data_IF_986206657128
#
_entry.id   IF_986206657128
#
_cell.length_a   1.000
_cell.length_b   1.000
_cell.length_c   1.000
_cell.angle_alpha   90.00
_cell.angle_beta   90.00
_cell.angle_gamma   90.00
#
_symmetry.space_group_name_H-M   'P 1'
#
loop_
_entity.id
_entity.type
_entity.pdbx_description
1 polymer ?
#
# COMPACT_ATOMS: atom_id res chain seq x y z
N UNK A 1 33.96 -43.90 -41.35
CA UNK A 1 34.05 -44.23 -40.10
C UNK A 1 32.33 -43.82 -40.05
N UNK A 2 31.55 -44.45 -39.09
CA UNK A 2 30.34 -43.63 -38.51
C UNK A 2 30.59 -42.77 -37.30
N UNK A 3 29.70 -41.80 -37.23
CA UNK A 3 30.06 -40.76 -36.20
C UNK A 3 29.77 -41.16 -34.67
N UNK A 4 30.71 -40.69 -33.97
CA UNK A 4 30.41 -41.13 -32.33
C UNK A 4 29.69 -39.75 -31.50
N UNK A 5 29.32 -40.32 -30.40
CA UNK A 5 28.15 -39.66 -29.36
C UNK A 5 29.05 -39.54 -28.34
N UNK A 6 30.09 -38.20 -27.83
CA UNK A 6 30.73 -38.45 -26.45
C UNK A 6 29.98 -37.80 -25.61
N UNK A 7 29.10 -36.94 -25.93
CA UNK A 7 28.33 -36.24 -24.70
C UNK A 7 27.09 -35.47 -25.44
N UNK A 8 26.07 -35.15 -24.36
CA UNK A 8 25.11 -34.36 -24.84
C UNK A 8 24.83 -33.13 -23.62
N UNK A 9 24.07 -32.46 -24.01
CA UNK A 9 24.12 -31.17 -22.93
C UNK A 9 23.10 -30.21 -23.33
N UNK A 10 21.84 -30.06 -22.60
CA UNK A 10 21.78 -31.10 -21.26
C UNK A 10 21.12 -32.10 -21.50
N UNK A 11 21.27 -33.28 -20.89
CA UNK A 11 21.22 -34.40 -20.34
C UNK A 11 19.90 -34.99 -19.99
N UNK A 12 18.55 -34.17 -19.92
CA UNK A 12 17.36 -34.26 -19.83
C UNK A 12 16.62 -33.35 -20.18
N UNK A 13 15.47 -33.24 -20.01
CA UNK A 13 14.25 -32.39 -20.63
C UNK A 13 12.66 -33.26 -20.60
N UNK A 14 11.50 -32.12 -20.50
CA UNK A 14 10.10 -32.53 -20.52
C UNK A 14 9.53 -33.36 -21.34
N UNK A 15 8.85 -34.60 -20.72
CA UNK A 15 7.88 -35.38 -21.76
C UNK A 15 7.09 -35.24 -22.71
N UNK A 16 6.97 -33.24 -22.84
CA UNK A 16 6.52 -33.01 -24.07
C UNK A 16 7.66 -32.33 -25.36
N UNK A 17 8.70 -32.69 -25.10
CA UNK A 17 9.64 -32.21 -25.80
C UNK A 17 10.12 -30.60 -25.97
N UNK A 18 10.99 -30.70 -27.42
CA UNK A 18 11.49 -29.27 -27.61
C UNK A 18 12.25 -28.29 -26.29
N UNK A 19 13.35 -29.49 -26.40
CA UNK A 19 14.55 -29.43 -25.17
C UNK A 19 16.02 -29.03 -26.50
N UNK A 20 16.22 -28.13 -26.64
CA UNK A 20 17.93 -27.66 -27.74
C UNK A 20 18.66 -28.35 -26.64
N UNK A 21 19.35 -29.54 -27.56
CA UNK A 21 20.20 -30.93 -26.84
C UNK A 21 21.53 -30.26 -28.01
N UNK A 22 22.45 -29.74 -27.20
CA UNK A 22 24.25 -29.96 -27.84
C UNK A 22 24.89 -31.57 -28.10
N UNK A 23 24.71 -32.43 -28.82
CA UNK A 23 25.30 -33.71 -29.35
C UNK A 23 27.12 -33.15 -29.63
N UNK A 24 28.40 -33.62 -28.77
CA UNK A 24 29.25 -33.48 -28.66
C UNK A 24 30.23 -35.01 -29.42
N UNK A 25 30.95 -34.59 -30.05
CA UNK A 25 31.40 -36.49 -30.44
C UNK A 25 32.43 -36.16 -31.63
N UNK A 26 32.62 -36.51 -32.65
CA UNK A 26 33.14 -37.15 -34.06
C UNK A 26 32.77 -37.73 -35.20
N UNK A 27 32.68 -37.20 -36.46
CA UNK A 27 32.42 -37.62 -37.60
C UNK A 27 30.70 -37.07 -38.53
N UNK A 28 30.19 -35.79 -37.46
CA UNK A 28 28.95 -35.42 -37.59
C UNK A 28 28.93 -34.90 -39.32
N UNK A 29 29.41 -34.53 -39.99
CA UNK A 29 29.67 -34.25 -41.33
C UNK A 29 28.67 -34.91 -41.96
N UNK A 30 27.55 -34.97 -42.74
CA UNK A 30 26.54 -35.62 -43.56
C UNK A 30 25.42 -36.37 -42.65
N UNK A 31 25.78 -36.04 -41.05
CA UNK A 31 24.07 -36.85 -40.12
C UNK A 31 22.81 -36.32 -41.33
N UNK A 32 21.90 -37.72 -41.20
CA UNK A 32 20.65 -37.44 -42.02
C UNK A 32 19.49 -37.10 -40.95
N UNK A 33 19.77 -37.43 -39.48
CA UNK A 33 18.72 -37.83 -38.04
C UNK A 33 19.39 -37.86 -37.39
N UNK A 34 18.87 -36.93 -36.34
CA UNK A 34 19.03 -37.61 -35.06
C UNK A 34 17.49 -38.53 -34.37
N UNK A 35 17.88 -39.17 -33.68
CA UNK A 35 16.89 -40.02 -33.16
C UNK A 35 16.85 -40.03 -31.60
N UNK A 36 15.76 -39.86 -30.81
CA UNK A 36 15.24 -39.96 -29.54
C UNK A 36 14.72 -41.33 -29.29
N UNK A 37 15.28 -42.36 -28.75
CA UNK A 37 14.86 -43.85 -28.88
C UNK A 37 14.52 -44.30 -30.33
N UNK A 38 13.10 -44.44 -30.45
CA UNK A 38 12.53 -44.75 -31.74
C UNK A 38 11.81 -43.64 -32.41
N UNK A 39 11.56 -42.27 -31.73
CA UNK A 39 11.60 -41.07 -32.47
C UNK A 39 12.23 -40.07 -33.14
N UNK A 40 12.14 -39.70 -34.38
CA UNK A 40 13.00 -38.68 -34.83
C UNK A 40 13.27 -37.44 -34.08
N UNK A 41 14.24 -36.50 -33.62
CA UNK A 41 14.19 -35.27 -33.42
C UNK A 41 13.49 -34.27 -34.06
N UNK A 42 12.62 -33.04 -33.84
CA UNK A 42 11.86 -32.17 -34.20
C UNK A 42 12.76 -31.53 -35.27
N UNK A 43 13.67 -31.14 -35.03
CA UNK A 43 14.76 -30.63 -35.62
C UNK A 43 16.33 -30.80 -35.19
N UNK A 44 16.85 -30.95 -36.35
CA UNK A 44 18.56 -30.75 -35.92
C UNK A 44 19.21 -30.14 -36.97
N UNK A 45 20.75 -29.55 -36.51
CA UNK A 45 21.26 -28.59 -37.50
C UNK A 45 22.35 -29.42 -37.60
N UNK A 46 23.66 -29.56 -37.99
CA UNK A 46 25.04 -30.41 -38.05
C UNK A 46 26.10 -28.55 -37.88
N UNK A 47 26.61 -28.75 -36.87
CA UNK A 47 27.17 -26.99 -36.90
C UNK A 47 28.56 -27.42 -36.86
N UNK A 48 28.96 -28.49 -37.14
CA UNK A 48 30.51 -28.92 -37.40
C UNK A 48 30.40 -30.04 -37.26
N UNK A 49 31.95 -30.84 -37.65
CA UNK A 49 32.15 -32.25 -37.57
C UNK A 49 32.46 -32.99 -36.65
N UNK A 50 31.79 -32.15 -35.45
CA UNK A 50 32.23 -32.44 -34.23
C UNK A 50 30.93 -31.97 -33.13
N UNK A 51 29.90 -31.52 -33.70
CA UNK A 51 28.67 -30.96 -33.00
C UNK A 51 27.44 -30.59 -33.69
N UNK A 52 26.36 -31.05 -33.24
CA UNK A 52 25.27 -31.43 -33.82
C UNK A 52 24.02 -30.47 -32.51
N UNK A 53 23.48 -29.10 -33.24
CA UNK A 53 22.41 -29.31 -32.09
C UNK A 53 20.55 -30.05 -32.78
N UNK A 54 20.37 -30.33 -31.73
CA UNK A 54 18.94 -30.72 -32.05
C UNK A 54 17.85 -30.85 -30.96
N UNK A 55 16.69 -30.73 -31.29
CA UNK A 55 15.50 -30.60 -30.37
C UNK A 55 14.53 -32.15 -30.18
N UNK A 56 14.80 -32.20 -28.86
CA UNK A 56 13.79 -33.46 -28.66
C UNK A 56 12.80 -33.87 -28.86
N UNK A 57 11.83 -34.53 -29.26
CA UNK A 57 10.58 -34.89 -29.97
C UNK A 57 9.94 -34.97 -27.97
N UNK A 58 8.58 -35.21 -28.27
CA UNK A 58 7.75 -35.46 -27.24
C UNK A 58 8.10 -36.78 -27.07
N UNK A 59 8.15 -37.54 -25.63
CA UNK A 59 7.87 -38.86 -25.41
C UNK A 59 7.44 -39.18 -24.17
N UNK A 60 6.79 -39.89 -23.84
CA UNK A 60 6.52 -40.47 -22.38
C UNK A 60 8.09 -40.81 -21.61
N UNK A 61 8.08 -40.31 -20.08
CA UNK A 61 8.91 -39.97 -19.41
C UNK A 61 9.75 -41.85 -18.96
N UNK A 62 10.83 -41.04 -18.74
CA UNK A 62 11.98 -42.16 -18.67
C UNK A 62 13.39 -42.10 -19.63
N UNK A 63 14.19 -42.88 -19.78
CA UNK A 63 15.82 -42.71 -20.55
C UNK A 63 15.03 -43.23 -21.72
N UNK A 64 15.68 -42.37 -22.98
CA UNK A 64 15.83 -42.46 -24.29
C UNK A 64 17.32 -42.62 -24.84
N UNK A 65 17.30 -43.75 -25.59
CA UNK A 65 18.43 -43.89 -26.24
C UNK A 65 18.76 -42.92 -27.50
N UNK A 66 19.89 -41.40 -27.51
CA UNK A 66 20.13 -40.76 -28.48
C UNK A 66 21.05 -41.71 -30.02
N UNK A 67 20.89 -41.53 -30.77
CA UNK A 67 22.00 -42.03 -31.92
C UNK A 67 21.48 -40.76 -32.62
N UNK A 68 22.60 -40.61 -33.72
CA UNK A 68 22.67 -39.54 -35.17
C UNK A 68 22.85 -40.81 -36.23
N UNK A 69 22.37 -40.72 -36.50
CA UNK A 69 22.02 -41.70 -38.37
C UNK A 69 23.09 -40.97 -39.24
N UNK A 70 23.76 -41.57 -39.86
CA UNK A 70 24.48 -41.45 -40.71
C UNK A 70 24.55 -42.35 -41.85
N UNK A 71 24.82 -41.78 -43.23
CA UNK A 71 24.65 -42.72 -44.48
C UNK A 71 26.00 -43.77 -44.53
N UNK A 72 27.01 -43.55 -43.57
CA UNK A 72 28.03 -44.49 -43.37
C UNK A 72 27.96 -45.77 -41.91
N UNK A 73 26.78 -45.70 -41.31
CA UNK A 73 26.61 -46.22 -40.09
C UNK A 73 25.80 -45.19 -39.14
N UNK A 74 25.08 -45.93 -38.03
CA UNK A 74 24.61 -45.24 -36.90
C UNK A 74 25.70 -45.41 -35.80
N UNK A 75 25.40 -43.90 -35.11
CA UNK A 75 26.26 -43.78 -34.07
C UNK A 75 26.23 -44.38 -32.84
N UNK A 76 27.15 -44.73 -31.58
CA UNK A 76 27.14 -45.33 -30.41
C UNK A 76 25.44 -44.59 -29.37
N UNK A 77 25.13 -45.07 -28.88
CA UNK A 77 24.02 -44.45 -28.19
C UNK A 77 24.67 -43.89 -26.87
N UNK A 78 23.71 -42.48 -26.89
CA UNK A 78 23.75 -41.99 -25.27
C UNK A 78 22.41 -41.98 -24.63
N UNK A 79 22.47 -41.65 -23.36
CA UNK A 79 21.11 -41.53 -22.60
C UNK A 79 20.58 -39.99 -22.15
N UNK A 80 19.20 -39.76 -23.07
CA UNK A 80 18.51 -38.48 -22.64
C UNK A 80 17.60 -39.04 -21.52
N UNK A 81 17.47 -38.33 -20.64
CA UNK A 81 16.06 -38.44 -20.01
C UNK A 81 15.05 -37.39 -19.97
N UNK A 82 13.45 -38.42 -20.46
CA UNK A 82 12.74 -37.87 -20.23
C UNK A 82 12.01 -37.38 -18.89
N UNK A 83 11.57 -36.60 -18.20
CA UNK A 83 11.25 -36.00 -16.98
C UNK A 83 9.71 -35.68 -17.30
N UNK A 84 9.06 -35.92 -16.02
CA UNK A 84 7.38 -35.18 -16.11
C UNK A 84 7.86 -33.56 -15.52
N UNK A 85 7.71 -32.70 -16.48
CA UNK A 85 7.07 -31.60 -15.74
C UNK A 85 6.50 -31.55 -15.00
N UNK A 86 6.98 -30.51 -13.37
CA UNK A 86 6.24 -30.59 -12.18
C UNK A 86 5.13 -29.54 -12.15
N UNK A 87 3.79 -29.86 -12.53
CA UNK A 87 2.92 -28.44 -11.56
C UNK A 87 3.67 -27.39 -10.81
N UNK A 88 3.55 -26.05 -11.59
CA UNK A 88 3.85 -25.33 -10.57
C UNK A 88 3.56 -25.08 -8.93
N UNK A 89 3.48 -25.46 -7.86
CA UNK A 89 2.82 -24.81 -6.62
C UNK A 89 3.26 -23.00 -6.29
N UNK A 90 2.18 -22.18 -6.13
CA UNK A 90 1.89 -20.87 -5.07
C UNK A 90 1.74 -21.15 -3.92
N UNK A 91 2.67 -20.84 -2.90
CA UNK A 91 1.84 -20.89 -1.89
C UNK A 91 1.94 -19.48 -1.22
N UNK A 92 2.26 -18.11 -1.54
CA UNK A 92 1.72 -17.58 -0.84
C UNK A 92 2.23 -15.88 -2.12
N UNK A 93 1.19 -15.19 -1.85
CA UNK A 93 1.09 -13.64 -2.36
C UNK A 93 0.99 -12.27 -1.56
N UNK A 94 2.20 -11.33 -1.97
CA UNK A 94 2.61 -10.96 -0.77
C UNK A 94 3.14 -9.08 -2.22
N UNK A 95 2.57 -7.72 -1.32
CA UNK A 95 1.31 -7.74 -0.95
C UNK A 95 -0.35 -8.89 -1.21
N UNK A 96 -1.01 -9.66 -0.37
CA UNK A 96 -1.60 -10.77 -0.35
C UNK A 96 -3.31 -9.41 -0.93
N UNK A 97 -3.23 -8.10 -0.88
CA UNK A 97 -4.31 -7.37 -1.44
C UNK A 97 -3.74 -5.86 -1.97
N UNK A 98 -5.10 -5.52 -2.47
CA UNK A 98 -4.79 -4.38 -3.56
C UNK A 98 -6.06 -3.70 -3.90
N UNK A 99 -5.72 -2.63 -4.41
CA UNK A 99 -7.47 -1.83 -5.22
C UNK A 99 -7.95 -2.77 -6.60
N UNK A 100 -9.43 -2.87 -5.85
CA UNK A 100 -9.81 -3.33 -7.59
C UNK A 100 -9.52 -2.82 -8.98
N UNK A 101 -8.99 -1.37 -8.91
CA UNK A 101 -8.57 -1.19 -10.25
C UNK A 101 -7.21 -1.69 -10.81
N UNK A 102 -7.13 -2.68 -9.49
CA UNK A 102 -5.46 -3.26 -10.02
C UNK A 102 -3.96 -2.58 -9.90
N UNK A 103 -2.58 -2.91 -10.93
CA UNK A 103 -1.62 -2.28 -10.54
C UNK A 103 -0.87 -2.62 -9.58
N UNK A 104 -1.10 -3.47 -8.32
CA UNK A 104 -0.36 -3.84 -7.32
C UNK A 104 0.72 -4.51 -7.49
N UNK A 105 1.92 -3.86 -7.39
CA UNK A 105 2.85 -5.28 -7.73
C UNK A 105 3.13 -6.15 -6.63
N UNK A 106 2.57 -7.50 -6.80
CA UNK A 106 2.87 -8.41 -5.81
C UNK A 106 4.12 -9.67 -6.25
N UNK A 107 4.52 -9.88 -5.35
CA UNK A 107 5.62 -11.45 -5.32
C UNK A 107 5.06 -12.60 -4.76
N UNK A 108 5.01 -13.36 -5.72
CA UNK A 108 4.67 -14.80 -5.62
C UNK A 108 5.36 -15.73 -5.36
N UNK A 109 5.48 -16.41 -4.03
CA UNK A 109 6.40 -17.16 -3.74
C UNK A 109 6.02 -19.31 -3.46
N UNK A 110 6.39 -19.68 -4.18
CA UNK A 110 6.56 -20.96 -4.45
C UNK A 110 7.32 -22.22 -5.03
N UNK A 111 7.04 -23.00 -5.88
CA UNK A 111 7.95 -24.17 -6.06
C UNK A 111 7.53 -24.01 -8.14
N UNK A 112 8.42 -24.30 -8.83
CA UNK A 112 8.39 -25.00 -10.34
C UNK A 112 7.89 -23.85 -11.23
N UNK A 113 8.50 -22.73 -10.68
CA UNK A 113 8.06 -21.32 -11.43
C UNK A 113 9.10 -20.56 -13.01
N UNK A 114 10.34 -21.79 -12.99
CA UNK A 114 11.28 -21.71 -14.38
C UNK A 114 10.47 -21.91 -15.11
N UNK A 115 10.44 -20.86 -16.76
CA UNK A 115 9.57 -21.51 -17.17
C UNK A 115 8.15 -21.19 -17.13
N UNK A 116 7.68 -20.48 -16.59
CA UNK A 116 6.46 -20.06 -16.47
C UNK A 116 5.59 -19.02 -17.60
N UNK A 117 5.00 -19.29 -18.10
CA UNK A 117 4.13 -18.95 -19.06
C UNK A 117 2.85 -17.93 -19.01
N UNK A 118 1.95 -17.77 -17.97
CA UNK A 118 1.39 -17.22 -18.15
C UNK A 118 1.06 -16.87 -16.10
N UNK A 119 1.24 -16.12 -15.97
CA UNK A 119 0.24 -15.45 -14.38
C UNK A 119 -1.35 -15.01 -14.60
N UNK A 120 -2.21 -15.78 -13.43
CA UNK A 120 -3.51 -15.19 -13.33
C UNK A 120 -3.84 -14.36 -12.54
N UNK A 121 -4.93 -13.72 -12.46
CA UNK A 121 -5.70 -12.99 -11.00
C UNK A 121 -7.29 -13.67 -11.16
N UNK A 122 -7.76 -14.45 -10.52
CA UNK A 122 -9.32 -14.73 -11.05
C UNK A 122 -9.65 -15.09 -12.34
N UNK A 123 -8.75 -15.86 -13.13
CA UNK A 123 -8.35 -16.14 -14.61
C UNK A 123 -8.11 -15.05 -15.82
N UNK A 124 -8.03 -13.45 -15.47
CA UNK A 124 -7.56 -12.48 -15.92
C UNK A 124 -6.03 -12.54 -15.56
N UNK A 125 -5.36 -12.26 -16.47
CA UNK A 125 -3.78 -12.38 -16.98
C UNK A 125 -3.24 -10.89 -16.03
N UNK A 126 -2.05 -11.47 -15.56
CA UNK A 126 -1.11 -10.09 -15.23
C UNK A 126 -0.97 -8.97 -16.32
N UNK A 127 -1.18 -7.75 -15.69
CA UNK A 127 -0.72 -6.97 -16.45
C UNK A 127 0.59 -6.98 -17.29
N UNK A 128 1.73 -7.59 -15.83
CA UNK A 128 2.72 -7.96 -16.36
C UNK A 128 3.45 -9.04 -15.49
N UNK A 129 4.56 -10.05 -15.77
CA UNK A 129 5.25 -10.35 -15.05
C UNK A 129 6.89 -10.98 -14.64
N UNK A 130 7.19 -11.29 -13.71
CA UNK A 130 8.81 -11.21 -13.99
C UNK A 130 9.36 -12.51 -13.30
N UNK A 131 9.77 -13.64 -13.98
CA UNK A 131 10.23 -15.21 -12.98
C UNK A 131 11.39 -14.43 -12.68
N UNK A 132 11.94 -14.52 -11.35
CA UNK A 132 13.09 -13.84 -10.53
C UNK A 132 13.70 -15.34 -10.39
N UNK A 133 12.99 -16.36 -10.26
CA UNK A 133 13.77 -17.63 -9.58
C UNK A 133 13.09 -19.09 -9.81
N UNK A 134 13.37 -19.67 -9.76
CA UNK A 134 12.40 -21.16 -9.72
C UNK A 134 11.14 -21.36 -8.28
N UNK A 135 11.55 -20.09 -7.79
CA UNK A 135 10.34 -20.41 -6.67
C UNK A 135 9.79 -18.77 -6.06
N UNK A 136 10.15 -17.73 -6.89
CA UNK A 136 9.57 -15.98 -7.07
C UNK A 136 9.40 -15.96 -8.28
N UNK A 137 8.42 -15.18 -8.22
CA UNK A 137 7.53 -13.97 -9.07
C UNK A 137 7.48 -13.22 -9.23
N UNK A 138 7.68 -12.20 -10.03
CA UNK A 138 7.30 -10.58 -9.47
C UNK A 138 5.76 -10.15 -10.56
N UNK A 139 4.61 -10.50 -10.38
CA UNK A 139 3.72 -9.59 -11.22
C UNK A 139 2.83 -8.69 -10.45
N UNK A 140 2.42 -7.75 -11.79
CA UNK A 140 1.48 -6.85 -11.23
C UNK A 140 0.10 -7.12 -11.46
N UNK A 141 -0.76 -7.24 -10.39
CA UNK A 141 -2.32 -7.23 -10.81
C UNK A 141 -3.06 -6.67 -11.76
N UNK A 142 -3.97 -7.56 -12.20
CA UNK A 142 -5.13 -6.63 -13.55
C UNK A 142 -5.85 -5.89 -12.32
N UNK A 143 -6.92 -5.16 -13.03
CA UNK A 143 -7.97 -4.36 -12.48
C UNK A 143 -9.25 -6.00 -12.24
N UNK A 144 -9.89 -5.79 -11.04
CA UNK A 144 -10.73 -7.01 -10.44
C UNK A 144 -12.00 -6.96 -10.13
N UNK A 145 -12.61 -7.69 -9.56
CA UNK A 145 -13.61 -7.66 -8.87
C UNK A 145 -13.37 -7.73 -7.36
N UNK A 146 -14.08 -6.72 -6.29
CA UNK A 146 -14.12 -6.83 -5.24
C UNK A 146 -13.89 -8.47 -4.84
N UNK A 147 -13.52 -8.83 -3.66
CA UNK A 147 -13.09 -10.11 -2.85
C UNK A 147 -11.67 -10.72 -3.24
N UNK A 148 -11.80 -12.22 -2.74
CA UNK A 148 -11.21 -12.84 -3.46
C UNK A 148 -10.67 -13.41 -4.71
N UNK A 149 -9.39 -13.19 -5.12
CA UNK A 149 -9.35 -13.72 -6.63
C UNK A 149 -8.18 -14.65 -6.82
N UNK A 150 -8.42 -16.01 -7.10
CA UNK A 150 -7.12 -17.15 -7.10
C UNK A 150 -5.79 -16.55 -8.06
N UNK A 151 -4.94 -16.93 -7.41
CA UNK A 151 -3.84 -16.54 -8.18
C UNK A 151 -3.62 -18.05 -9.14
N UNK A 152 -3.02 -18.02 -9.72
CA UNK A 152 -2.63 -19.57 -10.67
C UNK A 152 -1.25 -18.52 -11.57
N UNK A 153 0.01 -19.97 -11.82
CA UNK A 153 1.30 -19.46 -12.51
C UNK A 153 1.00 -20.83 -13.38
N UNK A 154 0.71 -20.74 -14.57
CA UNK A 154 0.81 -21.56 -15.47
C UNK A 154 2.45 -21.96 -16.26
N UNK A 155 2.80 -22.93 -16.23
CA UNK A 155 4.20 -23.62 -16.56
C UNK A 155 4.37 -24.56 -17.92
N UNK A 156 5.16 -25.29 -19.02
CA UNK A 156 4.81 -26.66 -19.04
C UNK A 156 4.41 -27.70 -18.65
N UNK A 157 4.67 -27.43 -17.21
CA UNK A 157 4.51 -28.93 -16.23
C UNK A 157 2.88 -29.01 -15.53
N UNK A 158 1.89 -27.60 -16.36
CA UNK A 158 0.50 -27.34 -16.11
C UNK A 158 0.05 -25.89 -15.43
N UNK A 159 -0.69 -25.46 -14.99
CA UNK A 159 -0.98 -25.08 -14.12
C UNK A 159 -1.23 -24.97 -12.43
N UNK A 160 -0.56 -23.93 -11.85
CA UNK A 160 -0.83 -24.37 -10.14
C UNK A 160 -2.19 -24.67 -9.15
N UNK A 161 -2.65 -25.54 -8.83
CA UNK A 161 -3.65 -25.47 -7.46
C UNK A 161 -4.13 -24.67 -7.51
N UNK A 162 -5.64 -23.90 -7.31
CA UNK A 162 -6.49 -23.06 -6.54
C UNK A 162 -6.10 -22.55 -5.15
N UNK A 163 -5.03 -22.62 -5.00
CA UNK A 163 -4.62 -22.44 -3.20
C UNK A 163 -4.15 -21.21 -2.98
N UNK A 164 -3.48 -20.37 -3.52
CA UNK A 164 -2.94 -18.84 -3.51
C UNK A 164 -4.45 -18.08 -3.96
N UNK A 165 -4.31 -16.95 -2.89
CA UNK A 165 -5.55 -15.76 -3.21
C UNK A 165 -4.62 -14.30 -3.03
N UNK A 166 -5.09 -13.42 -3.86
CA UNK A 166 -5.20 -11.84 -4.24
C UNK A 166 -6.58 -11.10 -3.65
N UNK A 167 -6.48 -10.88 -2.41
CA UNK A 167 -7.95 -9.97 -2.06
C UNK A 167 -8.22 -8.36 -2.48
N UNK A 168 -8.86 -8.29 -3.63
CA UNK A 168 -9.33 -6.97 -4.32
C UNK A 168 -10.23 -6.38 -3.56
N UNK A 169 -9.79 -5.35 -2.69
CA UNK A 169 -10.22 -4.19 -1.66
C UNK A 169 -10.77 -3.07 -2.53
N UNK A 170 -12.13 -2.41 -2.26
CA UNK A 170 -12.87 -1.28 -2.83
C UNK A 170 -11.79 -0.57 -1.95
N UNK A 171 -11.59 1.00 -2.38
CA UNK A 171 -11.23 2.25 -2.07
C UNK A 171 -11.96 2.40 -0.80
N UNK A 172 -11.88 3.49 0.13
CA UNK A 172 -12.60 3.87 1.63
C UNK A 172 -12.64 4.73 1.15
N UNK A 173 -14.20 5.07 1.90
CA UNK A 173 -14.69 6.73 1.41
C UNK A 173 -15.17 6.75 2.53
N UNK A 174 -14.66 8.80 3.01
CA UNK A 174 -14.88 9.44 3.86
C UNK A 174 -15.76 10.08 3.72
N UNK A 175 -16.88 10.50 4.58
CA UNK A 175 -18.04 10.98 4.88
C UNK A 175 -17.84 12.43 5.49
N UNK A 176 -17.10 12.33 6.92
CA UNK A 176 -16.91 13.69 7.96
C UNK A 176 -16.03 13.19 8.72
N UNK A 177 -15.52 14.68 9.32
CA UNK A 177 -14.67 14.44 10.86
C UNK A 177 -14.84 15.37 11.42
N UNK A 178 -15.41 14.92 12.79
CA UNK A 178 -16.02 15.39 13.66
C UNK A 178 -14.31 15.69 14.75
N UNK A 179 -14.41 16.79 15.66
CA UNK A 179 -14.44 18.12 15.15
C UNK A 179 -13.74 17.95 13.55
N UNK A 180 -14.09 19.11 13.07
CA UNK A 180 -13.63 19.67 11.41
C UNK A 180 -12.18 20.45 11.32
N UNK A 181 -11.71 20.87 12.53
CA UNK A 181 -10.97 22.10 12.72
C UNK A 181 -10.04 21.18 14.10
N UNK A 182 -8.49 21.72 14.14
CA UNK A 182 -7.61 21.87 14.86
C UNK A 182 -7.01 23.25 15.17
N UNK A 183 -6.80 23.17 16.89
CA UNK A 183 -4.91 23.95 16.95
C UNK A 183 -4.04 24.14 15.91
N UNK A 184 -3.32 24.98 15.86
CA UNK A 184 -1.69 24.82 14.62
C UNK A 184 -0.98 24.01 15.25
N UNK A 185 -1.25 23.80 16.41
CA UNK A 185 -0.40 22.69 17.72
C UNK A 185 -0.91 21.22 17.65
N UNK A 186 -2.38 21.10 16.68
CA UNK A 186 -2.53 19.85 16.83
C UNK A 186 -3.16 19.39 17.99
N UNK A 187 -3.27 17.65 18.07
CA UNK A 187 -3.71 17.26 19.48
C UNK A 187 -5.50 16.76 19.27
N UNK A 188 -6.02 17.39 18.41
CA UNK A 188 -7.46 17.08 18.40
C UNK A 188 -7.95 15.80 17.84
N UNK A 189 -8.58 14.78 18.72
CA UNK A 189 -8.60 13.99 18.30
C UNK A 189 -10.36 14.04 17.15
N UNK A 190 -10.13 13.68 16.27
CA UNK A 190 -11.04 13.83 15.20
C UNK A 190 -11.17 12.65 14.79
N UNK A 191 -12.84 12.50 14.84
CA UNK A 191 -13.68 10.97 14.69
C UNK A 191 -14.26 10.92 13.25
N UNK A 192 -13.61 10.68 12.33
CA UNK A 192 -13.92 10.25 10.80
C UNK A 192 -15.06 8.88 10.74
N UNK A 193 -15.93 9.43 9.71
CA UNK A 193 -16.99 8.35 9.35
C UNK A 193 -17.13 7.85 7.85
N UNK A 194 -17.19 6.69 7.64
CA UNK A 194 -17.14 6.64 6.25
C UNK A 194 -17.49 4.97 6.10
N UNK A 195 -16.87 4.45 4.53
CA UNK A 195 -17.25 3.31 4.59
C UNK A 195 -15.68 2.73 4.06
N UNK A 196 -15.75 1.22 4.41
CA UNK A 196 -14.32 0.50 3.97
C UNK A 196 -12.94 0.88 4.53
N UNK A 197 -13.77 1.60 6.08
CA UNK A 197 -12.37 2.06 7.15
C UNK A 197 -11.61 0.80 7.80
N UNK A 198 -11.99 -0.09 7.53
CA UNK A 198 -11.02 -1.99 8.21
C UNK A 198 -9.80 -1.65 7.68
N UNK A 199 -8.27 -2.38 8.29
CA UNK A 199 -7.50 -2.10 7.98
C UNK A 199 -6.22 -1.14 7.20
N UNK A 200 -7.38 -0.07 7.73
CA UNK A 200 -6.63 1.39 7.32
C UNK A 200 -5.13 1.31 8.02
N UNK A 201 -3.88 1.74 6.75
CA UNK A 201 -2.53 1.65 7.31
C UNK A 201 -2.19 2.79 7.54
N UNK A 202 -2.99 3.78 7.46
CA UNK A 202 -2.72 5.74 7.67
C UNK A 202 -4.03 6.17 7.57
N UNK A 203 -3.81 7.46 8.24
CA UNK A 203 -4.78 8.41 8.21
C UNK A 203 -3.85 9.50 7.87
N UNK A 204 -3.96 10.73 7.05
CA UNK A 204 -2.85 11.62 6.76
C UNK A 204 -4.22 12.86 6.79
N UNK A 205 -3.65 13.84 7.22
CA UNK A 205 -4.00 15.29 7.27
C UNK A 205 -3.12 16.31 6.41
N UNK A 206 -3.71 16.26 4.78
CA UNK A 206 -2.83 16.70 3.84
C UNK A 206 -1.54 15.29 3.63
N UNK A 207 -0.40 16.51 3.91
CA UNK A 207 0.57 15.57 3.12
C UNK A 207 1.25 14.90 4.75
N UNK A 208 0.46 15.08 5.76
CA UNK A 208 1.22 14.62 7.11
C UNK A 208 0.09 13.55 7.72
N UNK A 209 0.76 12.75 7.85
CA UNK A 209 0.36 11.27 8.92
C UNK A 209 -0.63 12.06 10.17
N UNK A 210 -1.14 11.28 10.59
CA UNK A 210 -1.64 11.61 11.76
C UNK A 210 -0.74 11.25 12.86
N UNK A 211 -0.79 11.76 14.59
CA UNK A 211 0.16 11.42 15.38
C UNK A 211 -0.07 10.08 15.76
N UNK A 212 -1.64 9.68 15.77
CA UNK A 212 -2.36 8.49 16.35
C UNK A 212 -3.66 8.29 15.77
N UNK A 213 -3.79 7.02 15.21
CA UNK A 213 -5.42 6.81 14.83
C UNK A 213 -6.28 5.19 15.17
N UNK A 214 -7.19 4.91 15.25
CA UNK A 214 -7.67 3.80 15.71
C UNK A 214 -8.84 3.44 14.96
N UNK A 215 -8.52 2.39 14.52
CA UNK A 215 -9.72 1.72 13.30
C UNK A 215 -10.98 1.13 14.71
N UNK A 216 -11.99 1.80 14.84
CA UNK A 216 -12.88 1.76 15.90
C UNK A 216 -14.21 0.12 15.09
N UNK A 217 -14.57 0.54 13.45
CA UNK A 217 -15.28 -0.12 12.98
C UNK A 217 -15.12 0.02 11.40
N UNK A 218 -15.53 -0.90 10.40
CA UNK A 218 -15.28 -0.58 8.71
C UNK A 218 -16.20 0.71 8.88
N UNK A 219 -16.58 1.28 9.51
CA UNK A 219 -17.51 2.94 9.27
C UNK A 219 -16.53 4.09 10.16
N UNK A 220 -15.98 3.51 11.11
CA UNK A 220 -15.55 4.73 12.04
C UNK A 220 -13.78 4.53 12.13
N UNK A 221 -13.11 5.33 12.25
CA UNK A 221 -11.76 5.44 12.91
C UNK A 221 -11.97 7.49 13.20
N UNK A 222 -10.65 6.47 14.61
CA UNK A 222 -10.43 7.63 15.69
C UNK A 222 -9.26 8.15 15.39
N UNK A 223 -8.65 9.63 14.98
CA UNK A 223 -6.98 10.07 14.31
C UNK A 223 -7.10 11.84 15.46
N UNK A 224 -5.98 11.11 15.62
CA UNK A 224 -5.42 12.30 16.41
C UNK A 224 -4.23 13.38 15.41
N UNK A 225 -4.99 14.73 15.05
CA UNK A 225 -4.42 15.53 14.05
C UNK A 225 -3.07 15.69 14.57
N UNK A 226 -2.01 15.85 13.34
CA UNK A 226 -0.80 16.45 14.10
C UNK A 226 -0.48 17.78 13.83
N UNK A 227 0.33 18.39 14.44
CA UNK A 227 0.89 20.19 13.92
C UNK A 227 0.47 20.29 12.89
N UNK A 228 0.12 21.60 12.73
CA UNK A 228 -0.40 21.87 11.05
C UNK A 228 -0.95 23.71 10.98
N UNK A 229 -0.71 23.78 9.66
CA UNK A 229 -1.45 25.20 9.39
C UNK A 229 -2.46 25.16 8.44
N UNK A 230 -3.36 25.82 8.66
CA UNK A 230 -4.46 26.20 7.09
C UNK A 230 -5.17 24.98 6.57
N UNK A 231 -5.94 25.06 5.73
CA UNK A 231 -6.50 23.66 5.21
C UNK A 231 -5.77 22.35 4.74
N UNK A 232 -6.00 21.69 5.47
CA UNK A 232 -5.19 20.26 5.35
C UNK A 232 -6.31 19.12 5.18
N UNK A 233 -6.74 18.99 4.13
CA UNK A 233 -7.81 17.80 3.96
C UNK A 233 -7.22 16.13 4.45
N UNK A 234 -8.48 15.60 4.88
CA UNK A 234 -8.03 13.99 5.54
C UNK A 234 -8.55 12.95 4.37
N UNK A 235 -7.72 12.28 4.58
CA UNK A 235 -7.72 11.11 4.19
C UNK A 235 -7.26 9.83 4.83
N UNK A 236 -8.26 8.60 4.30
CA UNK A 236 -7.98 7.51 4.88
C UNK A 236 -6.88 6.66 3.71
N UNK A 237 -6.00 5.73 4.23
CA UNK A 237 -4.91 4.53 3.40
C UNK A 237 -5.37 3.25 3.71
N UNK A 238 -5.98 2.17 3.02
CA UNK A 238 -5.96 0.70 2.75
C UNK A 238 -5.50 0.00 2.42
N UNK A 239 -5.72 -1.39 2.54
CA UNK A 239 -5.45 -1.94 0.83
C UNK A 239 -6.04 -1.97 -0.17
N UNK A 240 -7.46 -1.40 0.01
CA UNK A 240 -7.87 -0.91 -1.13
C UNK A 240 -7.66 0.44 -1.94
N UNK A 241 -6.78 1.35 -1.33
CA UNK A 241 -6.72 2.43 -1.71
C UNK A 241 -7.09 3.32 -0.91
N UNK A 242 -6.76 4.88 -1.52
CA UNK A 242 -6.87 6.39 -0.67
C UNK A 242 -8.03 6.56 -0.95
N UNK A 243 -8.61 7.32 0.51
CA UNK A 243 -10.02 7.66 0.47
C UNK A 243 -10.09 9.08 -0.73
N UNK A 244 -11.12 9.88 -0.70
CA UNK A 244 -11.59 10.85 -1.19
C UNK A 244 -11.56 11.58 0.24
N UNK A 245 -11.07 12.96 -0.07
CA UNK A 245 -10.56 14.35 0.75
C UNK A 245 -12.21 14.29 1.90
N UNK A 246 -11.48 14.70 2.71
CA UNK A 246 -12.68 15.67 3.94
C UNK A 246 -11.81 16.48 4.23
N UNK A 247 -12.61 17.59 4.05
CA UNK A 247 -12.33 18.93 4.57
C UNK A 247 -11.66 19.01 6.43
N UNK A 248 -10.85 19.33 6.41
CA UNK A 248 -10.02 20.30 7.69
C UNK A 248 -9.19 20.90 7.83
N UNK A 249 -9.78 21.96 9.13
CA UNK A 249 -8.52 22.96 8.96
C UNK A 249 -7.68 23.13 10.32
N UNK A 250 -6.53 23.72 10.17
CA UNK A 250 -5.91 24.04 10.69
C UNK A 250 -6.15 25.97 11.69
N UNK A 251 -6.88 26.20 13.00
CA UNK A 251 -6.90 27.36 13.63
C UNK A 251 -5.88 28.03 14.26
N UNK A 252 -5.24 29.13 14.40
CA UNK A 252 -4.66 29.77 15.46
C UNK A 252 -5.20 30.06 16.80
N UNK A 253 -4.27 30.02 17.93
CA UNK A 253 -5.03 29.82 19.30
C UNK A 253 -4.82 31.57 19.29
N UNK A 254 -6.38 31.98 20.08
CA UNK A 254 -6.61 33.57 20.05
C UNK A 254 -5.47 34.05 21.23
N UNK A 255 -5.20 35.51 20.78
CA UNK A 255 -4.13 36.06 21.64
C UNK A 255 -5.35 37.77 21.85
N UNK A 256 -4.36 37.59 22.99
CA UNK A 256 -5.19 38.85 23.86
C UNK A 256 -4.35 39.95 23.86
N UNK A 257 -4.08 40.88 23.71
CA UNK A 257 -3.00 41.92 23.97
C UNK A 257 -3.26 43.14 24.77
N UNK A 258 -4.80 43.34 24.99
CA UNK A 258 -5.18 44.62 26.23
C UNK A 258 -6.60 44.03 26.41
N UNK A 259 -6.85 44.96 27.86
CA UNK A 259 -8.39 44.71 28.58
C UNK A 259 -8.78 46.12 28.78
N UNK A 260 -9.56 46.87 27.94
CA UNK A 260 -10.08 48.16 28.67
C UNK A 260 -11.20 48.19 28.92
N UNK A 261 -11.57 48.61 30.19
CA UNK A 261 -10.58 49.28 31.32
C UNK A 261 -10.29 47.66 31.91
N UNK A 262 -8.43 47.90 32.40
CA UNK A 262 -7.89 47.00 32.80
C UNK A 262 -8.32 46.63 34.39
N UNK A 263 -8.85 47.19 34.85
CA UNK A 263 -9.44 47.30 36.32
C UNK A 263 -11.09 47.50 36.67
N UNK A 264 -11.18 47.07 37.20
CA UNK A 264 -12.75 48.05 37.97
C UNK A 264 -12.82 47.20 39.71
N UNK A 265 -14.50 47.80 40.04
CA UNK A 265 -14.48 47.58 41.36
C UNK A 265 -14.96 46.12 41.57
N UNK A 266 -15.05 45.68 42.85
CA UNK A 266 -15.18 43.61 43.47
C UNK A 266 -16.69 43.36 42.72
N UNK A 267 -17.73 44.52 42.72
CA UNK A 267 -19.00 44.54 42.55
C UNK A 267 -18.84 44.06 40.61
N UNK A 268 -20.10 43.07 40.30
CA UNK A 268 -20.26 42.91 38.68
C UNK A 268 -20.29 44.19 37.61
N UNK A 269 -19.94 44.00 36.67
CA UNK A 269 -21.41 44.88 35.64
C UNK A 269 -20.13 45.81 34.94
N UNK A 270 -19.13 45.16 35.04
CA UNK A 270 -18.03 46.43 34.55
C UNK A 270 -18.00 45.76 32.97
N UNK A 271 -18.06 46.49 32.18
CA UNK A 271 -18.16 45.50 30.77
C UNK A 271 -16.73 46.44 30.24
N UNK A 272 -16.01 44.90 30.10
CA UNK A 272 -14.27 44.96 29.29
C UNK A 272 -14.44 45.02 27.99
N UNK A 273 -13.57 45.79 27.60
CA UNK A 273 -13.62 45.34 26.05
C UNK A 273 -11.70 44.12 26.08
N UNK A 274 -11.47 43.43 25.45
CA UNK A 274 -10.77 42.26 24.84
C UNK A 274 -10.53 42.71 23.74
N UNK A 275 -9.05 43.13 23.79
CA UNK A 275 -8.27 43.30 22.18
C UNK A 275 -7.79 42.46 21.98
N UNK A 276 -7.55 41.55 20.84
CA UNK A 276 -6.78 40.64 20.24
C UNK A 276 -6.55 40.32 18.94
N UNK A 277 -6.51 39.25 18.21
CA UNK A 277 -6.62 38.38 17.53
C UNK A 277 -7.10 36.78 17.54
N UNK A 278 -7.92 36.89 16.42
CA UNK A 278 -8.24 35.31 16.16
C UNK A 278 -9.74 35.34 16.95
N UNK A 279 -10.75 36.62 17.71
CA UNK A 279 -11.35 36.28 18.40
C UNK A 279 -13.01 35.99 17.85
N UNK A 280 -12.96 35.91 16.85
CA UNK A 280 -14.46 35.88 16.11
C UNK A 280 -15.08 34.74 16.00
N UNK A 281 -14.44 33.61 16.74
CA UNK A 281 -15.22 32.54 16.85
C UNK A 281 -15.25 32.47 18.42
N UNK A 282 -14.89 33.02 19.23
CA UNK A 282 -15.06 33.14 20.99
C UNK A 282 -16.47 32.52 21.21
N UNK A 283 -15.96 31.62 22.15
CA UNK A 283 -17.42 30.47 22.69
C UNK A 283 -17.23 30.57 24.29
N UNK A 284 -16.04 31.20 25.02
CA UNK A 284 -15.92 31.30 26.40
C UNK A 284 -15.03 32.56 26.71
N UNK A 285 -15.43 33.48 27.71
CA UNK A 285 -14.30 34.28 28.04
C UNK A 285 -14.87 33.89 29.75
N UNK A 286 -13.19 33.91 30.43
CA UNK A 286 -13.57 33.79 31.95
C UNK A 286 -12.32 34.56 32.38
N UNK A 287 -12.71 34.90 33.58
CA UNK A 287 -12.25 35.34 34.37
C UNK A 287 -11.84 35.13 36.03
N UNK A 288 -10.56 34.44 36.02
CA UNK A 288 -10.34 33.88 36.84
C UNK A 288 -10.63 31.56 36.00
N UNK A 289 -11.35 31.27 37.05
CA UNK A 289 -12.69 30.22 36.76
C UNK A 289 -13.78 30.37 36.31
N UNK A 290 -14.03 31.58 36.64
CA UNK A 290 -15.81 31.90 36.47
C UNK A 290 -15.63 32.49 34.73
N UNK A 291 -17.09 31.93 34.08
CA UNK A 291 -17.14 31.58 32.96
C UNK A 291 -18.28 33.10 32.60
N UNK A 292 -18.05 34.23 31.90
CA UNK A 292 -19.03 35.71 32.07
C UNK A 292 -19.79 35.42 30.25
N UNK A 293 -20.83 36.47 30.31
CA UNK A 293 -21.23 36.50 29.21
C UNK A 293 -20.42 37.97 28.52
N UNK A 294 -20.62 37.47 27.23
CA UNK A 294 -19.75 38.41 26.25
C UNK A 294 -20.63 38.50 25.34
N UNK A 295 -19.98 39.52 24.32
CA UNK A 295 -20.48 39.63 22.84
C UNK A 295 -19.31 39.85 21.87
N UNK A 296 -19.27 39.13 21.03
CA UNK A 296 -18.32 38.84 19.89
C UNK A 296 -18.41 40.34 18.97
N UNK A 297 -17.37 41.15 19.32
CA UNK A 297 -17.80 42.78 18.31
C UNK A 297 -16.94 42.39 16.89
N UNK A 298 -15.92 41.80 16.52
CA UNK A 298 -15.46 41.53 15.42
C UNK A 298 -14.17 40.58 15.79
N UNK A 299 -13.01 40.16 14.99
CA UNK A 299 -12.10 39.02 14.91
C UNK A 299 -10.68 39.80 15.71
N UNK A 300 -11.24 41.00 16.24
CA UNK A 300 -10.22 41.64 17.03
C UNK A 300 -10.70 41.91 18.27
N UNK A 301 -11.99 41.83 18.89
CA UNK A 301 -12.54 42.69 19.76
C UNK A 301 -13.91 41.55 20.47
N UNK A 302 -13.44 41.75 21.52
CA UNK A 302 -14.82 40.96 22.48
C UNK A 302 -15.28 42.12 23.67
N UNK A 303 -16.28 42.24 23.67
CA UNK A 303 -16.54 42.82 25.03
C UNK A 303 -17.57 41.61 25.90
N UNK A 304 -16.85 41.98 27.56
CA UNK A 304 -17.16 40.58 28.69
C UNK A 304 -17.60 41.43 29.67
N UNK A 305 -18.18 40.68 30.24
CA UNK A 305 -18.91 41.80 31.65
C UNK A 305 -17.87 40.80 32.56
N UNK A 306 -17.34 41.99 33.41
CA UNK A 306 -16.49 41.28 34.73
C UNK A 306 -17.61 41.11 35.91
N UNK A 307 -17.45 39.90 36.48
CA UNK A 307 -18.32 39.00 37.45
C UNK A 307 -17.96 39.73 38.44
N UNK A 308 -18.63 39.27 39.49
CA UNK A 308 -18.11 39.90 41.55
C UNK A 308 -17.12 39.16 41.44
N UNK A 309 -16.33 39.42 42.96
CA UNK A 309 -15.13 38.70 43.01
C UNK A 309 -14.43 39.80 44.17
N UNK A 310 -13.35 38.88 44.82
CA UNK A 310 -12.62 39.46 45.72
C UNK A 310 -11.50 40.89 45.03
N UNK A 311 -10.64 41.75 45.81
CA UNK A 311 -10.14 42.75 45.35
C UNK A 311 -8.39 41.76 45.47
N UNK A 312 -7.67 42.10 44.02
CA UNK A 312 -6.86 41.78 43.56
C UNK A 312 -6.80 41.45 42.10
N UNK A 313 -5.19 40.65 41.38
CA UNK A 313 -5.65 40.49 40.33
C UNK A 313 -6.77 39.12 40.03
N UNK A 314 -6.99 39.15 38.43
CA UNK A 314 -7.71 37.45 38.38
C UNK A 314 -7.42 37.16 36.50
N UNK A 315 -6.87 36.35 36.68
CA UNK A 315 -6.62 36.06 34.45
C UNK A 315 -7.84 36.47 34.16
N UNK A 316 -7.65 36.84 32.92
CA UNK A 316 -8.86 36.74 31.31
C UNK A 316 -8.27 36.22 30.55
N UNK A 317 -9.51 35.03 29.62
CA UNK A 317 -8.85 34.05 28.88
C UNK A 317 -10.08 34.20 28.02
N UNK A 318 -9.83 34.12 26.80
CA UNK A 318 -11.05 33.79 25.51
C UNK A 318 -10.29 32.45 24.74
N UNK A 319 -11.79 31.78 24.99
CA UNK A 319 -11.16 30.37 24.23
C UNK A 319 -12.16 30.24 22.86
N UNK A 320 -11.75 29.92 22.09
CA UNK A 320 -12.38 29.84 20.41
C UNK A 320 -12.25 28.66 19.65
N UNK A 321 -12.29 28.30 18.62
CA UNK A 321 -12.33 26.94 17.74
C UNK A 321 -10.65 26.61 17.78
N UNK A 322 -9.79 27.86 17.69
CA UNK A 322 -8.30 27.64 17.85
C UNK A 322 -7.84 27.37 18.77
N UNK A 323 -8.70 27.29 20.51
CA UNK A 323 -8.04 26.79 21.78
C UNK A 323 -7.98 27.85 22.45
N UNK A 324 -7.58 28.24 23.33
CA UNK A 324 -7.51 29.33 24.73
C UNK A 324 -6.56 30.41 24.77
N UNK A 325 -6.75 31.58 24.78
CA UNK A 325 -5.68 32.60 24.68
C UNK A 325 -4.81 32.49 25.78
N UNK A 326 -3.67 32.66 25.54
CA UNK A 326 -2.45 32.94 26.79
C UNK A 326 -3.21 34.24 27.90
N UNK A 327 -3.16 34.01 29.40
CA UNK A 327 -3.93 35.17 29.97
C UNK A 327 -3.53 36.17 30.05
N UNK A 328 -4.27 37.43 30.27
CA UNK A 328 -4.32 38.82 30.64
C UNK A 328 -4.62 39.48 31.93
N UNK A 329 -3.96 40.11 32.82
CA UNK A 329 -4.50 40.47 34.03
C UNK A 329 -5.40 41.56 34.33
N UNK A 330 -6.81 41.27 35.17
CA UNK A 330 -7.59 42.61 35.32
C UNK A 330 -7.16 42.51 36.85
N UNK A 331 -7.31 43.68 37.48
CA UNK A 331 -7.13 44.12 38.79
C UNK A 331 -8.91 44.74 39.19
N UNK A 332 -9.10 43.84 40.42
CA UNK A 332 -10.42 44.11 41.19
C UNK A 332 -9.94 44.86 42.48
N UNK A 333 -10.48 46.65 42.28
CA UNK A 333 -10.53 47.52 43.27
C UNK A 333 -11.37 47.80 44.18
N UNK A 334 -10.99 47.32 45.62
CA UNK A 334 -12.02 47.66 46.59
C UNK A 334 -12.31 48.93 46.87
N UNK A 335 -13.59 49.42 47.01
CA UNK A 335 -14.28 50.63 47.14
C UNK A 335 -13.63 51.50 48.00
N UNK A 336 -12.95 52.85 48.18
CA UNK A 336 -12.70 53.28 48.84
C UNK A 336 -13.16 53.02 50.32
N UNK A 337 -12.07 53.49 51.28
CA UNK A 337 -13.13 52.71 52.81
C UNK A 337 -13.49 54.14 52.97
N UNK A 338 -15.07 54.02 53.73
CA UNK A 338 -15.47 55.22 54.36
C UNK A 338 -15.19 55.21 56.04
#
# INVERSE_FOLDING_TARGET
>A
MPPTISTLNPSQGPTTGGTTVTLTGTGMTGSTAVRFGSTNATSFTVNSASQITTVSPPRAAGAAAVIVVHPTGNSNSVTFTYVVATVPVVTSVAPSSGPTGGGTSVTLTGTGFTGATAVTFAGVPATSFVVNSSTQITAVTPAGSAGAAVVAVTTSGGTSAPDAFFFYAVAPVLNSAAPAQSPTAGGVVVTLTGSNLLNASAVRFGVTNATSFTVVSATQITATAPPGTGSSPITVITPGGTSNPVAFTYVNVPTLTALVPSSGPTSAGTVVTLIGTNLASASAVTFGAAAVPFTVVSDTQVAAVAPAGAAGPVTVTVTTSGGTSPGLTYTRVAAPGI
#
